data_IF_560081163056
#
_entry.id   IF_560081163056
#
_cell.length_a   1.000
_cell.length_b   1.000
_cell.length_c   1.000
_cell.angle_alpha   90.00
_cell.angle_beta   90.00
_cell.angle_gamma   90.00
#
_symmetry.space_group_name_H-M   'P 1'
#
loop_
_entity.id
_entity.type
_entity.pdbx_description
1 polymer ?
#
# COMPACT_ATOMS: atom_id res chain seq x y z
N UNK A 1 17.40 -17.75 11.84
CA UNK A 1 16.25 -18.12 12.52
C UNK A 1 15.07 -18.95 11.80
N UNK A 2 14.84 -19.99 11.98
CA UNK A 2 13.67 -20.85 11.14
C UNK A 2 12.63 -20.18 11.86
N UNK A 3 11.26 -19.18 11.85
CA UNK A 3 10.03 -19.29 11.84
C UNK A 3 8.97 -20.09 11.03
N UNK A 4 8.13 -20.74 11.86
CA UNK A 4 7.11 -21.74 11.38
C UNK A 4 6.08 -20.46 11.21
N UNK A 5 5.66 -20.50 9.85
CA UNK A 5 4.42 -18.91 10.20
C UNK A 5 2.72 -20.10 9.45
N UNK A 6 1.87 -19.89 10.90
CA UNK A 6 0.66 -19.77 9.83
C UNK A 6 0.03 -18.96 10.05
N UNK A 7 -0.89 -18.55 8.90
CA UNK A 7 -1.53 -17.43 8.81
C UNK A 7 -3.11 -18.13 8.22
N UNK A 8 -4.15 -17.05 9.12
CA UNK A 8 -5.11 -16.94 9.33
C UNK A 8 -5.92 -16.01 8.78
N UNK A 9 -6.79 -16.56 7.39
CA UNK A 9 -7.36 -15.15 6.50
C UNK A 9 -8.70 -16.08 7.07
N UNK A 10 -9.45 -13.75 7.24
CA UNK A 10 -10.97 -13.64 7.19
C UNK A 10 -11.38 -13.42 6.22
N UNK A 11 -12.21 -14.94 5.39
CA UNK A 11 -12.76 -13.98 4.25
C UNK A 11 -12.46 -15.16 3.15
N UNK A 12 -13.20 -15.33 2.32
CA UNK A 12 -13.32 -16.18 0.81
C UNK A 12 -11.73 -16.28 0.74
N UNK A 13 -11.39 -17.52 0.04
CA UNK A 13 -9.75 -17.94 -0.73
C UNK A 13 -9.59 -16.65 -1.88
N UNK A 14 -7.98 -16.30 -1.43
CA UNK A 14 -7.96 -15.12 -2.74
C UNK A 14 -6.76 -15.44 -3.41
N UNK A 15 -6.70 -15.03 -4.75
CA UNK A 15 -5.08 -15.25 -5.65
C UNK A 15 -4.08 -15.45 -5.02
N UNK A 16 -4.01 -14.73 -4.12
CA UNK A 16 -2.39 -14.82 -3.28
C UNK A 16 -2.27 -15.44 -2.22
N UNK A 17 -3.15 -16.48 -1.71
CA UNK A 17 -3.23 -17.34 -0.73
C UNK A 17 -2.69 -18.59 -1.75
N UNK A 18 -2.59 -18.92 -2.51
CA UNK A 18 -1.79 -19.77 -2.97
C UNK A 18 0.12 -19.68 -3.23
N UNK A 19 -0.28 -17.91 -3.31
CA UNK A 19 1.49 -17.22 -2.98
C UNK A 19 2.01 -17.62 -1.88
N UNK A 20 0.81 -17.19 -1.02
CA UNK A 20 1.86 -17.58 0.68
C UNK A 20 1.60 -19.18 0.90
N UNK A 21 0.91 -19.99 0.19
CA UNK A 21 1.10 -21.42 0.86
C UNK A 21 2.52 -22.10 -0.11
N UNK A 22 2.88 -21.52 -1.18
CA UNK A 22 4.56 -21.85 -1.46
C UNK A 22 5.22 -21.50 -1.07
N UNK A 23 5.28 -20.70 -0.12
CA UNK A 23 6.59 -20.35 0.61
C UNK A 23 5.98 -21.10 2.00
N UNK A 24 5.73 -21.95 2.09
CA UNK A 24 5.61 -23.33 3.04
C UNK A 24 5.02 -22.59 4.40
N UNK A 25 4.28 -21.05 4.10
CA UNK A 25 3.32 -20.96 5.29
C UNK A 25 1.89 -21.99 5.36
N UNK A 26 1.41 -22.52 6.60
CA UNK A 26 0.42 -23.27 7.38
C UNK A 26 -0.92 -22.04 6.61
N UNK A 27 -1.44 -22.04 5.35
CA UNK A 27 -2.60 -20.97 5.13
C UNK A 27 -4.26 -21.91 5.44
N UNK A 28 -4.66 -21.19 6.39
CA UNK A 28 -5.99 -21.44 6.75
C UNK A 28 -7.41 -20.01 6.61
N UNK A 29 -8.52 -20.59 6.34
CA UNK A 29 -9.31 -19.75 5.51
C UNK A 29 -10.81 -20.05 6.40
N UNK A 30 -11.28 -18.64 6.69
CA UNK A 30 -12.65 -18.65 7.76
C UNK A 30 -13.63 -17.86 6.85
N UNK A 31 -14.76 -18.55 6.22
CA UNK A 31 -15.73 -18.00 5.46
C UNK A 31 -16.55 -17.10 6.47
N UNK A 32 -15.91 -15.65 6.37
CA UNK A 32 -16.30 -14.57 7.38
C UNK A 32 -17.11 -13.59 6.20
N UNK A 33 -18.65 -14.00 6.63
CA UNK A 33 -20.06 -13.19 6.01
C UNK A 33 -19.72 -11.48 6.62
N UNK A 34 -18.84 -11.32 7.86
CA UNK A 34 -18.82 -10.16 8.39
C UNK A 34 -18.20 -10.15 9.72
N UNK A 35 -18.29 -9.31 10.60
CA UNK A 35 -17.39 -9.31 11.82
C UNK A 35 -18.60 -9.81 13.04
N UNK A 36 -19.84 -10.48 12.66
CA UNK A 36 -20.47 -10.90 13.66
C UNK A 36 -20.92 -12.62 13.13
N UNK A 37 -20.36 -12.83 12.17
CA UNK A 37 -20.33 -14.32 11.61
C UNK A 37 -19.71 -15.36 13.49
N UNK A 38 -20.73 -15.68 13.88
CA UNK A 38 -20.44 -16.69 15.17
C UNK A 38 -19.19 -17.96 14.45
N UNK A 39 -19.84 -17.97 13.80
CA UNK A 39 -19.42 -19.59 13.33
C UNK A 39 -17.90 -19.59 12.78
N UNK A 40 -17.55 -18.32 12.07
CA UNK A 40 -16.22 -18.09 11.91
C UNK A 40 -15.86 -17.70 13.04
N UNK A 41 -16.16 -16.99 13.35
CA UNK A 41 -15.31 -16.40 15.10
C UNK A 41 -14.95 -17.87 16.22
N UNK A 42 -15.73 -18.67 16.06
CA UNK A 42 -15.50 -20.11 16.53
C UNK A 42 -14.82 -20.38 15.69
N UNK A 43 -14.32 -20.67 14.46
CA UNK A 43 -13.15 -21.75 13.66
C UNK A 43 -12.06 -20.61 14.24
N UNK A 44 -11.83 -19.77 13.89
CA UNK A 44 -10.97 -18.72 14.09
C UNK A 44 -10.32 -19.22 16.21
N UNK A 45 -10.96 -19.19 17.28
CA UNK A 45 -11.02 -19.12 18.03
C UNK A 45 -10.62 -21.05 18.41
N UNK A 46 -10.74 -21.36 17.70
CA UNK A 46 -10.40 -23.19 17.86
C UNK A 46 -8.47 -23.24 16.93
N UNK A 47 -8.84 -22.82 16.02
CA UNK A 47 -7.35 -22.71 15.01
C UNK A 47 -6.77 -22.14 15.81
N UNK A 48 -6.30 -20.75 16.56
CA UNK A 48 -5.99 -19.80 17.42
C UNK A 48 -5.14 -21.04 18.49
N UNK A 49 -6.39 -21.63 18.92
CA UNK A 49 -6.13 -22.46 20.56
C UNK A 49 -5.34 -23.93 20.09
N UNK A 50 -5.14 -23.94 18.40
CA UNK A 50 -4.42 -25.18 18.54
C UNK A 50 -3.39 -25.27 17.70
N UNK A 51 -2.81 -23.75 17.19
CA UNK A 51 -1.63 -23.40 16.61
C UNK A 51 -0.99 -23.00 18.36
N UNK A 52 0.60 -23.68 18.63
CA UNK A 52 0.97 -22.69 19.59
C UNK A 52 1.88 -21.86 18.96
N UNK A 53 1.32 -20.62 19.42
CA UNK A 53 2.24 -19.38 18.90
C UNK A 53 2.86 -18.58 20.10
N UNK A 54 3.88 -18.39 19.84
CA UNK A 54 4.84 -16.94 20.36
C UNK A 54 4.31 -15.54 20.34
N UNK A 55 3.96 -15.73 19.38
CA UNK A 55 3.13 -14.17 19.15
C UNK A 55 2.10 -14.27 17.74
N UNK A 56 1.51 -13.53 18.00
CA UNK A 56 0.17 -12.93 16.81
C UNK A 56 0.86 -12.13 15.97
N UNK A 57 0.58 -11.58 15.00
CA UNK A 57 0.72 -10.65 13.94
C UNK A 57 -0.37 -9.95 13.51
N UNK A 58 -1.49 -9.36 13.56
CA UNK A 58 -2.55 -8.71 12.68
C UNK A 58 -2.50 -7.80 11.95
N UNK A 59 -3.22 -7.58 10.59
CA UNK A 59 -2.63 -7.46 9.54
C UNK A 59 -3.55 -6.05 9.14
N UNK A 60 -4.83 -5.92 9.89
CA UNK A 60 -5.70 -5.47 9.63
C UNK A 60 -6.59 -5.20 11.01
N UNK A 61 -7.36 -4.20 10.79
CA UNK A 61 -8.49 -4.01 11.91
C UNK A 61 -9.65 -4.89 12.35
N UNK A 62 -10.16 -5.07 10.94
CA UNK A 62 -11.10 -6.64 10.62
C UNK A 62 -10.54 -7.69 11.57
N UNK A 63 -9.40 -7.87 11.27
CA UNK A 63 -8.60 -9.23 11.78
C UNK A 63 -8.23 -8.66 13.32
N UNK A 64 -8.03 -7.56 14.08
CA UNK A 64 -8.29 -6.91 15.53
C UNK A 64 -9.70 -7.32 15.91
N UNK A 65 -10.61 -6.43 15.46
CA UNK A 65 -12.36 -6.39 15.96
C UNK A 65 -12.47 -8.20 15.70
N UNK A 66 -12.29 -8.77 14.78
CA UNK A 66 -12.66 -10.52 15.18
C UNK A 66 -11.52 -11.24 16.07
N UNK A 67 -10.51 -10.81 16.11
CA UNK A 67 -9.36 -11.54 17.67
C UNK A 67 -10.17 -11.09 18.97
N UNK A 68 -10.63 -9.72 18.89
CA UNK A 68 -10.90 -9.05 19.88
C UNK A 68 -12.46 -9.84 20.40
N UNK A 69 -13.22 -10.30 19.63
CA UNK A 69 -14.43 -10.72 19.53
C UNK A 69 -14.26 -12.65 19.85
N UNK A 70 -13.11 -12.92 19.73
CA UNK A 70 -13.08 -14.67 19.36
C UNK A 70 -12.18 -14.90 20.50
N UNK A 71 -11.00 -14.51 20.67
CA UNK A 71 -10.33 -14.80 21.46
C UNK A 71 -9.53 -13.63 22.27
N UNK A 72 -10.18 -12.77 23.22
CA UNK A 72 -9.40 -11.38 23.62
C UNK A 72 -7.90 -11.68 24.64
N UNK A 73 -7.45 -12.82 25.20
CA UNK A 73 -6.30 -13.47 25.56
C UNK A 73 -5.30 -13.13 24.77
N UNK A 74 -5.51 -13.06 23.65
CA UNK A 74 -4.60 -13.21 22.07
C UNK A 74 -4.04 -11.44 22.13
N UNK A 75 -4.71 -10.91 22.11
CA UNK A 75 -4.25 -9.39 22.18
C UNK A 75 -2.68 -9.36 22.63
N UNK A 76 -2.41 -9.56 23.93
CA UNK A 76 -1.87 -9.34 24.96
C UNK A 76 -0.20 -9.58 24.52
N UNK A 77 -0.60 -10.34 23.22
CA UNK A 77 0.73 -11.02 22.09
C UNK A 77 0.89 -10.56 20.77
N UNK A 78 -0.43 -9.87 20.60
CA UNK A 78 -0.34 -9.40 19.38
C UNK A 78 0.48 -8.39 18.79
N UNK A 79 0.86 -8.19 17.86
CA UNK A 79 1.34 -6.69 17.05
C UNK A 79 0.43 -6.76 16.15
N UNK A 80 0.18 -5.37 15.86
CA UNK A 80 -0.61 -4.52 14.72
C UNK A 80 -0.06 -3.98 13.61
N UNK A 81 -0.45 -4.18 12.58
CA UNK A 81 -0.17 -3.54 11.23
C UNK A 81 -1.13 -3.05 10.20
N UNK A 82 -0.71 -2.23 9.21
CA UNK A 82 -2.34 -2.00 8.55
C UNK A 82 -2.99 -1.31 9.34
N UNK A 83 -2.84 -0.03 9.82
CA UNK A 83 -4.00 0.91 10.40
C UNK A 83 -4.09 1.68 9.11
N UNK A 84 -5.54 2.24 9.82
CA UNK A 84 -6.19 3.32 8.87
C UNK A 84 -5.58 4.65 8.62
N UNK A 85 -6.45 4.90 7.16
CA UNK A 85 -6.39 5.92 6.13
C UNK A 85 -6.50 7.19 7.36
N UNK A 86 -5.81 8.87 7.22
CA UNK A 86 -6.11 9.96 8.00
C UNK A 86 -7.95 10.10 7.75
N UNK A 87 -8.18 10.13 9.11
CA UNK A 87 -9.42 10.60 9.52
C UNK A 87 -10.23 9.51 10.77
N UNK A 88 -9.44 8.49 10.47
CA UNK A 88 -9.78 7.53 12.01
C UNK A 88 -9.87 7.71 12.93
N UNK A 89 -11.20 7.82 13.48
CA UNK A 89 -11.36 7.67 14.77
C UNK A 89 -11.78 6.71 15.90
N UNK A 90 -11.38 5.79 16.31
CA UNK A 90 -11.61 4.53 17.02
C UNK A 90 -12.70 4.78 17.74
N UNK A 91 -13.93 3.86 17.30
CA UNK A 91 -14.90 3.99 18.50
C UNK A 91 -14.21 3.34 19.87
N UNK A 92 -15.26 3.18 21.47
CA UNK A 92 -14.83 2.94 22.69
C UNK A 92 -13.85 1.58 22.59
N UNK A 93 -14.93 0.64 21.38
CA UNK A 93 -14.48 -0.75 21.20
C UNK A 93 -13.14 -1.24 21.09
N UNK A 94 -12.70 0.03 19.79
CA UNK A 94 -11.54 -0.44 19.19
C UNK A 94 -10.16 0.55 19.92
N UNK A 95 -10.88 1.36 20.93
CA UNK A 95 -9.83 2.15 21.73
C UNK A 95 -9.43 1.24 22.64
N UNK A 96 -10.02 0.37 23.44
CA UNK A 96 -10.09 -0.89 24.37
C UNK A 96 -9.09 -1.98 23.57
N UNK A 97 -8.87 -2.62 22.16
CA UNK A 97 -8.46 -2.93 21.34
C UNK A 97 -7.02 -3.10 21.20
N UNK A 98 -7.09 -1.49 20.82
CA UNK A 98 -5.78 -0.98 20.57
C UNK A 98 -5.23 -0.94 21.77
N UNK A 99 -5.30 -0.31 23.06
CA UNK A 99 -4.59 -0.37 23.74
C UNK A 99 -4.17 -1.75 24.94
N UNK A 100 -4.61 -2.94 24.27
CA UNK A 100 -4.45 -4.13 24.66
C UNK A 100 -3.21 -4.44 23.68
N UNK A 101 -3.14 -4.35 22.35
CA UNK A 101 -2.32 -4.84 21.27
C UNK A 101 -0.33 -4.57 22.19
N UNK A 102 0.53 -5.40 21.88
CA UNK A 102 1.88 -5.32 22.73
C UNK A 102 2.30 -4.29 21.43
N UNK A 103 2.38 -4.14 20.67
CA UNK A 103 2.74 -3.32 19.34
C UNK A 103 1.98 -2.92 18.69
N UNK A 104 2.03 -1.56 17.55
CA UNK A 104 1.26 -1.21 16.39
C UNK A 104 2.69 -0.87 15.85
N UNK A 105 2.50 -1.71 14.76
CA UNK A 105 3.48 -0.89 13.61
C UNK A 105 2.57 0.32 12.39
N UNK A 106 3.26 1.42 12.77
CA UNK A 106 2.99 2.41 11.67
C UNK A 106 3.93 2.72 10.56
N UNK A 107 3.32 2.34 9.19
CA UNK A 107 3.79 2.46 8.23
C UNK A 107 4.74 4.04 7.98
N UNK A 108 3.99 5.00 8.85
CA UNK A 108 4.37 6.49 8.51
C UNK A 108 5.15 7.09 9.42
N UNK A 109 5.41 8.11 10.06
CA UNK A 109 5.49 8.99 11.31
C UNK A 109 4.68 9.72 11.53
N UNK A 110 3.46 10.16 10.40
CA UNK A 110 2.29 10.47 10.44
C UNK A 110 1.27 9.72 10.94
N UNK A 111 1.25 9.00 10.39
CA UNK A 111 0.42 7.83 10.97
C UNK A 111 0.43 7.80 12.75
N UNK A 112 1.95 7.38 12.73
CA UNK A 112 2.32 7.27 14.26
C UNK A 112 1.98 8.52 15.09
N UNK A 113 1.98 9.60 14.98
CA UNK A 113 1.99 10.93 15.38
C UNK A 113 0.51 10.98 15.56
N UNK A 114 -0.27 10.93 15.01
CA UNK A 114 -1.76 10.51 14.80
C UNK A 114 -2.17 9.96 15.43
N UNK A 115 -1.89 8.44 15.98
CA UNK A 115 -2.70 7.39 16.86
C UNK A 115 -1.93 7.71 18.08
N UNK A 116 -0.74 8.85 18.71
CA UNK A 116 -0.52 9.65 19.97
C UNK A 116 -1.11 10.58 19.99
N UNK A 117 -1.28 11.25 18.96
CA UNK A 117 -2.85 12.18 19.41
C UNK A 117 -4.20 11.67 19.58
N UNK A 118 -4.53 10.45 19.59
CA UNK A 118 -5.58 9.43 19.79
C UNK A 118 -5.42 8.95 21.00
N UNK A 119 -4.36 9.45 21.71
CA UNK A 119 -3.99 8.69 23.16
C UNK A 119 -3.38 7.32 23.30
N UNK A 120 -3.07 6.83 22.28
CA UNK A 120 -2.20 5.54 22.07
C UNK A 120 -1.02 6.12 22.62
N UNK A 121 -0.07 4.96 23.91
CA UNK A 121 0.81 5.42 24.48
C UNK A 121 1.96 5.61 22.95
N UNK A 122 3.02 6.39 22.88
CA UNK A 122 4.29 5.76 22.15
C UNK A 122 5.39 5.00 22.60
N UNK A 123 5.12 4.22 23.74
CA UNK A 123 5.89 3.22 24.17
C UNK A 123 5.18 1.75 23.16
N UNK A 124 3.64 2.12 23.01
CA UNK A 124 2.99 1.05 21.55
C UNK A 124 3.49 0.89 20.74
N UNK A 125 3.79 2.52 20.35
CA UNK A 125 3.94 2.48 18.68
C UNK A 125 5.43 2.53 18.11
N UNK A 126 5.23 2.20 16.69
CA UNK A 126 6.90 1.92 16.37
C UNK A 126 6.66 2.30 14.67
N UNK A 127 7.75 2.95 14.26
CA UNK A 127 7.95 3.22 13.00
C UNK A 127 8.27 1.94 12.12
N UNK A 128 7.47 1.30 11.53
CA UNK A 128 8.00 0.29 10.18
C UNK A 128 7.36 0.93 8.59
N UNK A 129 8.60 1.17 8.21
CA UNK A 129 8.19 1.60 6.83
C UNK A 129 7.94 0.75 5.95
N UNK A 130 7.19 0.77 5.10
CA UNK A 130 6.45 -0.62 4.27
C UNK A 130 8.07 -0.68 3.54
N UNK A 131 7.51 -2.33 2.83
CA UNK A 131 9.08 -3.06 2.44
C UNK A 131 8.46 -3.44 1.12
N UNK A 132 9.28 -3.44 0.58
CA UNK A 132 8.96 -3.93 -1.34
C UNK A 132 10.06 -5.21 -2.11
N UNK A 133 9.57 -6.27 -2.45
CA UNK A 133 10.49 -7.13 -3.37
C UNK A 133 11.16 -6.28 -4.59
N UNK A 134 12.52 -6.57 -4.20
CA UNK A 134 13.37 -6.36 -5.82
C UNK A 134 13.03 -6.68 -6.55
N UNK A 135 12.76 -7.81 -6.59
CA UNK A 135 12.05 -8.86 -7.86
C UNK A 135 10.72 -8.41 -8.38
N UNK A 136 10.18 -7.51 -8.16
CA UNK A 136 9.17 -6.84 -8.25
C UNK A 136 9.88 -5.20 -9.30
N UNK A 137 10.67 -5.21 -9.49
CA UNK A 137 11.73 -4.09 -10.69
C UNK A 137 11.84 -5.09 -11.68
N UNK A 138 12.01 -3.99 -13.22
CA UNK A 138 12.04 -4.45 -14.14
C UNK A 138 13.10 -4.55 -14.36
N UNK A 139 13.28 -5.50 -15.38
CA UNK A 139 14.75 -5.93 -15.44
C UNK A 139 15.44 -5.02 -16.54
N UNK A 140 14.34 -4.77 -17.41
CA UNK A 140 15.05 -3.85 -18.43
C UNK A 140 13.81 -2.37 -18.41
N UNK A 141 14.29 -1.28 -18.84
CA UNK A 141 13.62 -0.65 -19.41
C UNK A 141 13.12 -0.63 -20.64
N UNK A 142 12.14 -0.31 -21.18
CA UNK A 142 12.01 -0.26 -22.76
C UNK A 142 12.55 1.36 -23.25
N UNK A 143 12.91 1.82 -24.30
CA UNK A 143 12.78 2.70 -25.33
C UNK A 143 11.69 3.68 -24.80
N UNK A 144 11.30 4.68 -24.51
CA UNK A 144 10.77 5.63 -24.46
C UNK A 144 10.05 5.53 -25.70
N UNK A 145 8.32 5.60 -26.17
CA UNK A 145 7.72 5.62 -27.35
C UNK A 145 7.53 6.78 -27.96
N UNK A 146 7.61 6.65 -29.05
CA UNK A 146 7.58 8.23 -29.60
C UNK A 146 6.11 8.83 -29.32
N UNK A 147 4.76 8.17 -28.57
CA UNK A 147 3.53 8.53 -27.83
C UNK A 147 3.62 8.37 -27.23
N UNK A 148 3.77 9.56 -25.91
CA UNK A 148 4.25 9.71 -24.60
C UNK A 148 2.96 8.78 -23.80
N UNK A 149 2.96 7.77 -22.99
CA UNK A 149 2.47 7.02 -22.22
C UNK A 149 2.59 7.07 -20.74
N UNK A 150 1.52 7.71 -19.80
CA UNK A 150 1.26 8.18 -18.48
C UNK A 150 0.61 6.89 -18.08
N UNK A 151 0.87 6.42 -16.73
CA UNK A 151 0.48 5.38 -15.73
C UNK A 151 -0.37 5.14 -14.70
N UNK A 152 -1.50 5.15 -14.48
CA UNK A 152 -1.41 5.23 -12.73
C UNK A 152 -2.14 4.04 -12.46
N UNK A 153 -1.64 3.25 -11.30
CA UNK A 153 -2.38 2.06 -10.54
C UNK A 153 -2.74 2.28 -9.34
N UNK A 154 -3.75 1.83 -9.02
CA UNK A 154 -4.35 1.66 -7.71
C UNK A 154 -5.87 1.36 -7.54
N UNK A 155 -6.04 1.03 -6.45
CA UNK A 155 -7.83 0.97 -6.32
C UNK A 155 -8.81 2.09 -6.91
N UNK A 156 -9.48 2.03 -7.44
CA UNK A 156 -10.74 2.54 -7.39
C UNK A 156 -11.39 3.45 -6.88
N UNK A 157 -10.80 4.17 -5.93
CA UNK A 157 -11.49 4.34 -4.40
C UNK A 157 -11.18 6.17 -4.43
N UNK A 158 -11.82 6.47 -3.75
CA UNK A 158 -11.86 8.11 -3.23
C UNK A 158 -10.36 9.13 -3.47
N UNK A 159 -10.21 7.88 -1.82
CA UNK A 159 -8.57 8.62 -1.39
C UNK A 159 -7.72 8.36 -2.49
N UNK A 160 -7.41 7.71 -3.95
CA UNK A 160 -6.81 7.08 -4.65
C UNK A 160 -6.61 8.24 -5.69
N UNK A 161 -7.91 9.32 -5.81
CA UNK A 161 -8.15 10.72 -6.56
C UNK A 161 -7.64 10.52 -8.16
N UNK A 162 -7.81 9.51 -8.81
CA UNK A 162 -7.43 8.99 -10.18
C UNK A 162 -8.53 10.12 -11.53
N UNK A 163 -9.46 11.25 -10.59
CA UNK A 163 -9.68 11.76 -11.33
C UNK A 163 -8.85 13.34 -11.60
N UNK A 164 -7.79 13.28 -11.00
CA UNK A 164 -6.74 14.40 -11.15
C UNK A 164 -6.20 14.06 -12.52
N UNK A 165 -5.75 12.81 -12.50
CA UNK A 165 -4.97 11.90 -13.78
C UNK A 165 -6.08 12.25 -14.83
N UNK A 166 -7.28 12.01 -14.51
CA UNK A 166 -7.91 12.21 -15.96
C UNK A 166 -8.30 13.82 -16.15
N UNK A 167 -8.52 14.69 -15.56
CA UNK A 167 -8.56 16.18 -15.70
C UNK A 167 -7.40 16.61 -16.35
N UNK A 168 -5.93 15.93 -15.87
CA UNK A 168 -5.07 16.46 -15.86
C UNK A 168 -4.53 16.40 -18.05
N UNK A 169 -5.36 15.47 -18.36
CA UNK A 169 -5.16 14.94 -20.06
C UNK A 169 -6.20 16.05 -20.23
N UNK A 170 -7.43 15.95 -20.51
CA UNK A 170 -7.89 17.44 -20.77
C UNK A 170 -7.46 18.77 -20.64
N UNK A 171 -6.62 19.23 -19.89
CA UNK A 171 -5.50 20.58 -19.86
C UNK A 171 -4.05 20.04 -20.73
N UNK A 172 -3.71 18.84 -20.93
CA UNK A 172 -2.43 18.66 -21.34
C UNK A 172 -3.08 18.68 -23.21
N UNK A 173 -4.29 18.31 -23.21
CA UNK A 173 -4.72 17.96 -25.02
C UNK A 173 -4.46 18.93 -25.65
N UNK A 174 -4.53 20.20 -24.98
CA UNK A 174 -4.25 21.46 -25.97
C UNK A 174 -2.60 21.76 -26.56
N UNK A 175 -1.74 21.19 -25.78
CA UNK A 175 -0.36 21.04 -25.62
C UNK A 175 0.60 20.14 -26.51
N UNK A 176 0.22 18.92 -25.48
CA UNK A 176 0.45 17.37 -25.86
C UNK A 176 -0.45 16.63 -26.01
N UNK A 177 -1.13 16.72 -27.32
CA UNK A 177 -2.45 15.67 -28.17
C UNK A 177 -1.81 14.66 -28.43
N UNK A 178 -0.81 13.60 -28.74
CA UNK A 178 -0.42 12.65 -28.50
C UNK A 178 -0.39 11.86 -27.14
N UNK A 179 -0.30 12.43 -26.02
CA UNK A 179 -0.38 11.63 -24.76
C UNK A 179 -1.38 10.69 -24.76
N UNK A 180 -1.29 9.74 -24.25
CA UNK A 180 -2.51 8.77 -23.61
C UNK A 180 -2.09 8.24 -21.87
N UNK A 181 -3.21 8.06 -21.45
CA UNK A 181 -3.42 7.67 -20.05
C UNK A 181 -4.06 6.18 -20.26
N UNK A 182 -2.91 5.58 -19.15
CA UNK A 182 -3.58 4.21 -18.62
C UNK A 182 -4.08 4.15 -17.32
N UNK A 183 -5.03 3.79 -16.70
CA UNK A 183 -5.54 3.65 -15.08
C UNK A 183 -5.56 2.03 -14.98
N UNK A 184 -4.97 1.73 -14.01
CA UNK A 184 -4.71 0.29 -13.50
C UNK A 184 -5.40 0.21 -12.33
N UNK A 185 -6.37 -0.90 -12.23
CA UNK A 185 -7.48 -0.92 -10.85
C UNK A 185 -8.54 -1.69 -10.98
N UNK A 186 -9.33 -1.28 -9.99
CA UNK A 186 -10.61 -1.99 -9.79
C UNK A 186 -11.12 -0.80 -8.27
N UNK A 187 -12.48 -1.01 -7.63
CA UNK A 187 -13.07 -0.75 -6.61
C UNK A 187 -13.74 0.12 -7.10
N UNK A 188 -14.84 0.40 -5.76
CA UNK A 188 -16.17 1.26 -6.18
C UNK A 188 -16.76 2.24 -7.21
N UNK A 189 -15.63 3.36 -7.20
CA UNK A 189 -15.43 4.46 -7.99
C UNK A 189 -15.18 3.81 -9.77
N UNK A 190 -15.21 2.98 -10.02
CA UNK A 190 -14.81 2.13 -11.66
C UNK A 190 -15.93 3.36 -12.48
N UNK A 191 -17.50 2.94 -11.88
CA UNK A 191 -18.39 2.89 -13.04
C UNK A 191 -18.32 4.70 -13.14
N UNK A 192 -17.78 5.34 -11.84
CA UNK A 192 -18.04 7.20 -11.74
C UNK A 192 -16.96 7.74 -12.56
N UNK A 193 -15.79 6.72 -12.51
CA UNK A 193 -14.32 7.62 -13.23
C UNK A 193 -14.58 7.00 -15.19
N UNK A 194 -15.69 6.06 -15.32
CA UNK A 194 -16.31 5.74 -16.60
C UNK A 194 -16.97 6.85 -17.16
N UNK A 195 -17.92 7.16 -16.06
CA UNK A 195 -19.06 8.41 -16.30
C UNK A 195 -17.95 9.86 -16.52
N UNK A 196 -17.05 10.04 -16.27
CA UNK A 196 -16.22 11.40 -15.91
C UNK A 196 -15.22 11.28 -17.55
N UNK A 197 -14.74 9.83 -17.51
CA UNK A 197 -14.06 10.17 -18.88
C UNK A 197 -14.91 10.28 -19.86
N UNK A 198 -16.26 9.58 -19.98
CA UNK A 198 -16.70 9.77 -20.93
C UNK A 198 -17.18 11.74 -21.59
N UNK A 199 -16.87 12.08 -20.35
CA UNK A 199 -17.54 13.37 -20.88
C UNK A 199 -16.11 14.76 -20.82
N UNK A 200 -14.78 14.12 -20.95
CA UNK A 200 -13.39 14.25 -20.91
C UNK A 200 -13.93 14.42 -22.43
N UNK A 201 -12.96 15.73 -23.42
CA UNK A 201 -12.04 15.39 -24.88
C UNK A 201 -11.09 14.61 -25.48
N UNK A 202 -10.52 13.84 -24.13
CA UNK A 202 -9.51 12.91 -24.23
C UNK A 202 -10.23 11.70 -23.75
N UNK A 203 -11.23 11.13 -23.68
CA UNK A 203 -11.95 9.88 -23.24
C UNK A 203 -10.96 8.86 -24.35
N UNK A 204 -10.81 9.21 -25.57
CA UNK A 204 -10.14 8.15 -26.72
C UNK A 204 -8.84 7.74 -26.76
N UNK A 205 -8.16 8.64 -25.30
CA UNK A 205 -6.87 8.26 -25.05
C UNK A 205 -6.53 7.85 -23.93
N UNK A 206 -7.61 7.36 -23.21
CA UNK A 206 -7.91 6.78 -21.77
C UNK A 206 -8.05 5.51 -21.79
N UNK A 207 -7.28 4.60 -21.51
CA UNK A 207 -7.10 3.07 -20.76
C UNK A 207 -7.88 3.18 -19.66
N UNK A 208 -8.77 1.99 -19.53
CA UNK A 208 -8.85 1.54 -18.13
C UNK A 208 -8.56 0.09 -18.17
N UNK A 209 -7.55 -0.39 -17.35
CA UNK A 209 -7.47 -1.94 -17.93
C UNK A 209 -7.71 -3.18 -16.64
N UNK A 210 -8.18 -2.41 -15.81
CA UNK A 210 -9.05 -3.25 -14.36
C UNK A 210 -7.63 -3.78 -14.10
N UNK A 211 -7.94 -4.82 -12.97
CA UNK A 211 -6.62 -5.49 -12.29
C UNK A 211 -6.21 -6.56 -12.90
N UNK A 212 -4.45 -6.18 -13.32
CA UNK A 212 -3.81 -6.76 -14.12
C UNK A 212 -2.82 -7.50 -13.04
N UNK A 213 -2.50 -8.69 -13.03
CA UNK A 213 -1.79 -9.67 -12.04
C UNK A 213 -0.46 -9.33 -12.31
N UNK A 214 -0.50 -8.98 -13.19
CA UNK A 214 1.52 -7.90 -13.22
C UNK A 214 1.51 -6.74 -13.86
N UNK A 215 1.88 -6.02 -13.17
CA UNK A 215 2.05 -4.68 -13.83
C UNK A 215 3.31 -3.90 -14.33
N UNK A 216 4.40 -4.90 -14.28
CA UNK A 216 5.82 -5.08 -14.55
C UNK A 216 5.68 -4.26 -16.29
N UNK A 217 5.26 -4.91 -16.97
CA UNK A 217 5.73 -4.25 -18.64
C UNK A 217 4.86 -3.25 -19.09
N UNK A 218 3.70 -2.32 -18.02
CA UNK A 218 2.94 -1.65 -17.86
C UNK A 218 4.26 -0.26 -17.20
N UNK A 219 4.57 -0.56 -16.00
CA UNK A 219 5.19 0.41 -15.56
C UNK A 219 6.68 0.65 -16.19
N UNK A 220 7.22 -0.44 -16.80
CA UNK A 220 8.46 -0.74 -17.75
C UNK A 220 8.35 0.43 -18.59
N UNK A 221 7.38 0.69 -19.53
CA UNK A 221 6.91 1.20 -20.68
C UNK A 221 6.38 2.66 -20.45
N UNK A 222 6.20 3.24 -19.15
CA UNK A 222 5.35 4.32 -19.02
C UNK A 222 6.44 5.13 -19.31
N UNK A 223 6.32 6.91 -20.14
CA UNK A 223 7.04 7.73 -19.77
C UNK A 223 6.97 8.11 -18.56
N UNK A 224 6.12 8.28 -17.66
CA UNK A 224 5.40 8.80 -16.38
C UNK A 224 4.78 8.11 -15.70
N UNK A 225 4.69 8.27 -14.48
CA UNK A 225 4.43 7.16 -13.54
C UNK A 225 3.88 8.76 -12.63
N UNK A 226 2.19 8.17 -12.40
CA UNK A 226 1.22 9.18 -11.52
C UNK A 226 0.87 8.97 -10.49
N UNK A 227 0.84 9.12 -9.35
CA UNK A 227 0.51 8.42 -7.73
C UNK A 227 -0.30 9.39 -6.90
N UNK A 228 -1.61 9.64 -7.55
CA UNK A 228 -2.64 10.72 -7.19
C UNK A 228 -3.48 10.94 -6.17
N UNK A 229 -2.84 10.24 -4.78
CA UNK A 229 -3.53 10.09 -3.77
C UNK A 229 -4.03 11.81 -2.81
N UNK A 230 -5.30 11.44 -2.40
CA UNK A 230 -5.63 12.44 -1.26
C UNK A 230 -4.98 11.69 -0.20
N UNK A 231 -4.62 10.92 0.45
CA UNK A 231 -4.88 10.88 1.69
C UNK A 231 -3.05 9.83 1.75
N UNK A 232 -2.20 9.78 2.95
CA UNK A 232 -1.54 8.61 3.21
C UNK A 232 -1.42 7.65 2.84
N UNK A 233 -1.78 7.49 1.95
CA UNK A 233 -2.03 5.83 0.76
C UNK A 233 -1.30 5.58 0.06
N UNK A 234 -1.20 4.84 -0.91
CA UNK A 234 -0.78 3.94 -2.22
C UNK A 234 0.73 4.27 -1.91
N UNK A 235 1.11 3.66 -0.74
CA UNK A 235 2.57 3.79 -0.34
C UNK A 235 3.45 2.49 -1.13
N UNK A 236 3.25 1.17 -1.50
CA UNK A 236 2.77 0.13 -2.48
C UNK A 236 3.31 0.61 -4.19
N UNK A 237 2.13 1.80 -4.57
CA UNK A 237 2.13 1.82 -6.01
C UNK A 237 3.43 2.91 -6.03
N UNK A 238 3.71 3.80 -4.84
CA UNK A 238 4.36 4.65 -4.79
C UNK A 238 6.05 4.38 -5.03
N UNK A 239 6.38 2.83 -4.30
CA UNK A 239 7.27 2.25 -3.97
C UNK A 239 7.96 1.21 -5.31
N UNK A 240 6.08 0.90 -6.02
CA UNK A 240 6.83 0.04 -7.14
C UNK A 240 7.40 1.29 -8.61
N UNK A 241 6.44 2.26 -8.24
CA UNK A 241 7.24 3.37 -9.12
C UNK A 241 8.26 4.03 -9.31
N UNK A 242 8.91 3.85 -7.79
CA UNK A 242 10.48 4.13 -7.54
C UNK A 242 11.12 3.10 -8.15
N UNK A 243 11.12 1.89 -7.97
CA UNK A 243 11.77 0.95 -8.24
C UNK A 243 11.45 0.93 -10.27
N UNK A 244 10.25 1.03 -10.44
CA UNK A 244 10.23 1.13 -11.94
C UNK A 244 11.57 1.64 -13.03
N UNK A 245 12.14 2.65 -12.12
CA UNK A 245 13.24 3.20 -12.61
C UNK A 245 12.35 4.60 -14.01
N UNK A 246 11.22 4.74 -13.75
CA UNK A 246 10.60 5.58 -14.43
C UNK A 246 10.21 7.72 -13.99
N UNK A 247 10.37 8.05 -14.52
CA UNK A 247 9.59 9.74 -13.73
C UNK A 247 8.47 9.19 -13.37
N UNK A 248 8.39 10.08 -11.68
CA UNK A 248 7.42 9.66 -11.07
C UNK A 248 6.97 11.29 -10.55
N UNK A 249 5.59 11.24 -11.12
CA UNK A 249 4.80 12.83 -10.39
C UNK A 249 3.91 12.28 -8.95
N UNK A 250 3.71 12.63 -8.15
CA UNK A 250 3.18 12.37 -6.94
C UNK A 250 2.25 13.64 -6.15
N UNK A 251 1.53 13.16 -5.83
CA UNK A 251 0.46 14.33 -4.59
C UNK A 251 1.26 14.17 -3.39
N UNK A 252 1.15 16.01 -3.35
CA UNK A 252 2.06 16.09 -1.80
C UNK A 252 1.08 16.07 -0.60
N UNK A 253 1.16 14.63 -0.26
CA UNK A 253 0.03 14.29 1.18
C UNK A 253 1.73 14.41 2.21
N UNK A 254 1.12 14.14 3.62
CA UNK A 254 1.90 13.74 4.81
C UNK A 254 2.61 12.67 4.77
N UNK A 255 2.01 11.45 4.41
CA UNK A 255 2.74 10.18 4.00
C UNK A 255 3.58 9.90 2.67
N UNK A 256 3.41 11.02 1.66
CA UNK A 256 4.14 10.81 0.35
C UNK A 256 5.52 11.27 0.58
N UNK A 257 5.84 12.55 1.67
CA UNK A 257 6.57 13.37 1.88
C UNK A 257 7.65 12.15 2.53
N UNK A 258 7.29 11.05 3.26
CA UNK A 258 8.21 10.56 4.08
C UNK A 258 8.90 9.48 3.54
N UNK A 259 8.38 9.05 2.15
CA UNK A 259 8.71 8.18 0.83
C UNK A 259 9.82 8.87 0.15
N UNK A 260 9.58 10.20 -0.60
CA UNK A 260 9.72 10.57 -1.84
C UNK A 260 10.39 11.91 -1.39
N UNK A 261 11.28 12.77 -1.89
CA UNK A 261 11.86 14.04 -1.46
C UNK A 261 11.52 14.65 -2.93
N UNK A 262 11.00 15.98 -2.97
CA UNK A 262 10.52 16.27 -4.34
C UNK A 262 11.55 17.75 -5.10
N UNK A 263 11.35 17.19 -5.85
CA UNK A 263 12.64 17.59 -7.22
C UNK A 263 13.50 16.43 -7.39
N UNK A 264 13.71 15.95 -6.37
CA UNK A 264 14.84 14.65 -6.55
C UNK A 264 14.66 13.43 -7.10
N UNK A 265 13.27 12.67 -6.01
CA UNK A 265 13.08 11.44 -6.41
C UNK A 265 11.83 11.07 -6.93
N UNK A 266 10.51 12.70 -6.88
CA UNK A 266 9.94 12.49 -7.57
C UNK A 266 9.59 13.98 -7.71
N UNK A 267 8.52 14.24 -8.73
CA UNK A 267 8.03 15.61 -8.62
C UNK A 267 6.90 15.67 -7.97
N UNK A 268 6.48 16.88 -6.74
CA UNK A 268 5.36 16.94 -6.10
C UNK A 268 4.48 18.05 -6.48
N UNK A 269 3.13 17.75 -6.37
CA UNK A 269 2.07 18.51 -6.65
C UNK A 269 0.74 18.53 -5.76
N UNK A 270 0.13 19.04 -5.30
CA UNK A 270 -1.17 19.79 -4.37
C UNK A 270 -2.35 19.26 -5.04
N UNK A 271 -2.65 17.64 -4.08
CA UNK A 271 -3.97 17.10 -4.76
C UNK A 271 -4.79 18.25 -4.85
N UNK A 272 -5.74 17.55 -6.10
CA UNK A 272 -6.65 18.54 -6.56
C UNK A 272 -6.33 19.77 -7.31
N UNK A 273 -4.90 19.96 -8.05
CA UNK A 273 -4.49 20.42 -8.04
C UNK A 273 -3.79 20.28 -9.55
N UNK A 274 -5.19 20.00 -10.91
CA UNK A 274 -4.74 19.36 -12.17
C UNK A 274 -4.23 19.92 -13.03
N UNK A 275 -4.29 21.43 -12.86
CA UNK A 275 -3.78 22.22 -13.85
C UNK A 275 -1.96 22.59 -13.32
N UNK A 276 -1.73 22.49 -11.85
CA UNK A 276 -0.32 22.20 -11.60
C UNK A 276 -0.10 20.89 -12.39
N UNK A 277 -0.64 19.49 -11.55
CA UNK A 277 -0.24 17.99 -12.42
C UNK A 277 0.11 17.99 -13.90
N UNK A 278 -0.92 18.75 -14.64
CA UNK A 278 -0.68 18.87 -16.19
C UNK A 278 0.63 19.57 -16.77
N UNK A 279 1.02 20.41 -16.17
CA UNK A 279 2.08 21.76 -15.90
C UNK A 279 3.42 20.57 -15.41
N UNK A 280 3.05 19.82 -14.47
CA UNK A 280 4.46 19.04 -13.85
C UNK A 280 4.84 17.89 -14.66
N UNK A 281 3.94 17.33 -15.39
CA UNK A 281 3.70 16.16 -16.52
C UNK A 281 4.47 17.02 -17.82
N UNK A 282 4.11 18.09 -18.10
CA UNK A 282 4.59 18.78 -19.71
C UNK A 282 6.06 19.17 -19.61
N UNK A 283 6.33 19.52 -18.51
CA UNK A 283 8.37 20.07 -18.10
C UNK A 283 8.85 18.71 -17.86
N UNK A 284 8.63 17.88 -17.48
CA UNK A 284 8.81 16.14 -17.31
C UNK A 284 9.09 15.70 -18.67
N UNK A 285 8.06 15.68 -19.85
CA UNK A 285 7.97 15.27 -21.30
C UNK A 285 9.26 16.46 -21.82
N UNK A 286 9.23 17.57 -21.14
CA UNK A 286 10.09 18.12 -22.21
C UNK A 286 11.30 18.35 -21.82
N UNK A 287 11.80 17.86 -20.53
CA UNK A 287 13.19 17.43 -19.99
C UNK A 287 13.30 16.02 -19.73
N UNK A 288 13.24 15.11 -20.86
CA UNK A 288 13.52 13.78 -20.36
C UNK A 288 14.76 12.99 -19.61
N UNK A 289 16.09 14.18 -19.35
CA UNK A 289 16.82 13.54 -19.01
C UNK A 289 16.70 14.14 -17.71
N UNK A 290 16.06 15.10 -17.23
CA UNK A 290 16.03 15.74 -15.75
C UNK A 290 15.20 14.50 -15.17
N UNK A 291 13.48 13.96 -15.82
CA UNK A 291 13.01 12.87 -15.40
C UNK A 291 13.63 11.69 -15.52
N UNK A 292 14.67 11.40 -16.31
CA UNK A 292 15.70 10.12 -15.92
C UNK A 292 16.78 10.06 -14.48
N UNK A 293 16.64 11.17 -14.28
CA UNK A 293 17.57 11.68 -13.01
C UNK A 293 16.66 11.64 -11.98
N UNK A 294 15.67 12.27 -11.88
CA UNK A 294 14.79 11.59 -10.91
C UNK A 294 14.47 10.30 -10.41
N UNK A 295 14.04 9.50 -11.56
CA UNK A 295 13.68 8.50 -11.27
C UNK A 295 14.95 7.10 -10.87
N UNK A 296 16.36 7.65 -11.30
CA UNK A 296 17.21 6.94 -11.05
C UNK A 296 17.38 7.34 -9.19
N UNK A 297 17.26 7.96 -8.88
CA UNK A 297 17.72 8.85 -7.98
C UNK A 297 16.50 7.61 -6.59
N UNK A 298 15.06 8.03 -7.14
CA UNK A 298 14.47 7.39 -6.84
C UNK A 298 14.37 5.65 -6.60
N UNK A 299 14.73 5.06 -7.45
CA UNK A 299 15.11 3.67 -7.22
C UNK A 299 16.46 3.50 -6.55
N UNK A 300 17.35 3.69 -6.05
CA UNK A 300 18.23 3.97 -5.61
C UNK A 300 17.75 4.04 -4.05
N UNK A 301 16.93 4.88 -4.13
CA UNK A 301 16.08 5.85 -2.59
C UNK A 301 15.73 4.42 -1.82
N UNK A 302 14.77 3.77 -3.16
CA UNK A 302 13.65 2.95 -2.59
C UNK A 302 14.89 1.54 -2.21
N UNK A 303 15.51 1.37 -3.38
CA UNK A 303 16.53 -0.20 -2.97
C UNK A 303 17.06 0.04 -1.73
N UNK A 304 17.71 0.89 -1.32
CA UNK A 304 18.34 1.27 0.14
C UNK A 304 17.75 1.38 1.29
N UNK A 305 16.48 2.16 1.28
CA UNK A 305 15.66 2.39 2.43
C UNK A 305 14.54 1.42 2.71
N UNK A 306 13.85 0.74 1.17
CA UNK A 306 12.19 -0.21 1.51
C UNK A 306 12.54 -1.13 1.05
N UNK A 307 13.58 -2.13 0.54
CA UNK A 307 13.70 -3.46 0.41
C UNK A 307 12.81 -4.23 1.44
N UNK A 308 12.45 -5.36 1.03
CA UNK A 308 10.97 -6.28 1.81
C UNK A 308 12.34 -6.82 2.70
N UNK A 309 13.62 -7.03 2.51
CA UNK A 309 14.61 -7.46 3.34
C UNK A 309 15.15 -6.67 4.52
N UNK A 310 15.04 -5.46 4.40
CA UNK A 310 15.10 -4.48 5.23
C UNK A 310 13.97 -4.20 6.21
N UNK A 311 12.73 -4.11 5.71
CA UNK A 311 11.94 -4.53 6.46
C UNK A 311 11.10 -5.79 7.45
N UNK A 312 11.81 -6.72 6.59
CA UNK A 312 11.67 -8.03 7.29
C UNK A 312 12.91 -8.35 8.58
N UNK A 313 14.08 -7.70 8.28
CA UNK A 313 15.29 -7.74 9.16
C UNK A 313 14.33 -6.62 10.46
N UNK A 314 13.85 -5.77 10.37
CA UNK A 314 13.36 -4.63 11.52
C UNK A 314 11.97 -5.53 12.05
N UNK A 315 11.20 -6.24 11.36
CA UNK A 315 10.22 -6.59 12.04
C UNK A 315 10.69 -7.82 13.07
N UNK A 316 11.54 -8.82 12.66
CA UNK A 316 12.62 -9.54 13.02
C UNK A 316 12.69 -9.08 14.14
N UNK A 317 13.28 -7.95 14.50
CA UNK A 317 14.20 -7.48 15.55
C UNK A 317 13.15 -7.40 16.54
N UNK A 318 11.94 -6.68 15.98
CA UNK A 318 10.76 -6.03 17.32
C UNK A 318 10.64 -7.95 17.84
N UNK A 319 10.22 -8.92 16.99
CA UNK A 319 9.77 -9.94 17.39
C UNK A 319 10.90 -10.73 18.28
N UNK A 320 12.20 -11.12 17.82
CA UNK A 320 13.12 -11.38 19.15
C UNK A 320 13.11 -10.73 20.36
N UNK A 321 13.01 -9.32 20.17
CA UNK A 321 13.22 -8.13 21.32
C UNK A 321 12.13 -8.72 22.63
N UNK A 322 10.69 -9.55 22.27
CA UNK A 322 9.57 -9.96 22.58
C UNK A 322 10.11 -11.05 22.95
N UNK A 323 10.49 -11.94 22.37
CA UNK A 323 10.55 -13.83 22.32
C UNK A 323 11.67 -13.78 23.97
N UNK A 324 11.92 -13.28 24.36
CA UNK A 324 12.43 -13.82 25.33
C UNK A 324 11.68 -13.57 26.89
N UNK A 325 10.13 -13.03 26.80
CA UNK A 325 9.50 -13.07 27.57
C UNK A 325 8.48 -14.34 27.45
N UNK A 326 8.30 -15.13 26.57
CA UNK A 326 7.68 -16.10 26.38
C UNK A 326 8.49 -17.10 25.61
N UNK A 327 8.44 -18.56 26.04
CA UNK A 327 9.55 -19.21 25.73
C UNK A 327 8.23 -20.05 24.95
N UNK A 328 8.18 -19.82 23.82
CA UNK A 328 7.61 -21.63 22.92
C UNK A 328 8.31 -20.93 21.01
N UNK A 329 7.82 -22.14 19.95
CA UNK A 329 8.25 -22.36 18.75
C UNK A 329 7.37 -21.92 17.66
N UNK A 330 6.81 -21.06 17.90
CA UNK A 330 5.64 -20.59 16.49
C UNK A 330 5.23 -19.01 16.84
N UNK A 331 5.15 -19.01 15.39
CA UNK A 331 4.45 -17.01 15.38
C UNK A 331 3.06 -17.43 14.66
N UNK A 332 2.04 -16.54 14.35
CA UNK A 332 0.87 -16.90 13.85
C UNK A 332 1.04 -15.29 12.92
N UNK A 333 0.52 -15.71 12.11
CA UNK A 333 -0.19 -14.10 10.93
C UNK A 333 -1.39 -14.06 10.90
N UNK A 334 -1.94 -13.15 10.69
CA UNK A 334 -3.64 -12.89 10.63
C UNK A 334 -3.99 -11.69 9.44
N UNK A 335 -4.79 -12.05 8.25
CA UNK A 335 -5.04 -11.39 7.81
C UNK A 335 -6.52 -10.69 7.64
#
# INVERSE_FOLDING_TARGET
MNYTVAVGVLGREAPWSSLLANTGAMVSHFDSKGLWDIKALFQLRKWLQQIPSDFLHVISLKALDALGLASPSFLAKSFLSGLPKTGFRPNALRKILLAKVRKIFCLTLASKNRLQTLGIPVSMLAHLPPGISLQSAPKSLAPLSETPYLFSSGPFHNDFNHCDALWSMDILNYVKPEIKLCLNGTGANLQSLHSFRTALMTKDKIDFRGQVDYQEPWLANASIILVTNLTPGGYYSTLEAMLSGRPLIASKTQGMAELVEDGKTAVLYAPGECAELAKRIRLMLDDPARGFEIAHNARESAENRFSAKHHAAKLLQYYDDYKYDFKGDLSCVMY
#
